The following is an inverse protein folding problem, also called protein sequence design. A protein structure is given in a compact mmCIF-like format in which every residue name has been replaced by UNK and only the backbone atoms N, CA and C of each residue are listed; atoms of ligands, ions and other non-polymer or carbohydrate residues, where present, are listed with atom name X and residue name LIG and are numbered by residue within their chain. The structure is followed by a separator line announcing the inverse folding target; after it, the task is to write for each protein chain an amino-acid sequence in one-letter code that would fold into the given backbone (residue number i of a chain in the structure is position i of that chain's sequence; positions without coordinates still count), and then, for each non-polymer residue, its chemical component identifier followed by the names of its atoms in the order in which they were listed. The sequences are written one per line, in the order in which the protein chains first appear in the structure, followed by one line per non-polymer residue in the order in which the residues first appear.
data_IF_742831712101
#
_entry.id   IF_742831712101
#
_cell.length_a   1.000
_cell.length_b   1.000
_cell.length_c   1.000
_cell.angle_alpha   90.00
_cell.angle_beta   90.00
_cell.angle_gamma   90.00
#
_symmetry.space_group_name_H-M   'P 1'
#
loop_
_entity.id
_entity.type
_entity.pdbx_description
1 polymer ?
#
# COMPACT_ATOMS: atom_id res chain seq x y z
N UNK A 1 28.40 24.86 5.18
CA UNK A 1 28.83 23.99 6.51
C UNK A 1 28.29 25.36 7.58
N UNK A 2 27.31 25.38 8.33
CA UNK A 2 26.90 25.97 9.51
C UNK A 2 27.86 25.74 10.56
N UNK A 3 28.29 26.57 11.14
CA UNK A 3 29.26 26.20 12.29
C UNK A 3 28.56 25.50 13.58
N UNK A 4 29.04 24.19 14.13
CA UNK A 4 28.35 24.28 15.35
C UNK A 4 29.33 23.93 16.36
N UNK A 5 29.36 25.16 16.96
CA UNK A 5 30.88 25.80 17.92
C UNK A 5 30.46 25.16 19.22
N UNK A 6 29.36 24.86 19.16
CA UNK A 6 28.75 24.09 20.94
C UNK A 6 29.13 22.19 20.62
N UNK A 7 29.27 21.97 19.68
CA UNK A 7 29.62 20.18 19.19
C UNK A 7 28.50 19.29 20.29
N UNK A 8 27.20 19.86 20.49
CA UNK A 8 25.70 19.03 20.54
C UNK A 8 25.88 17.84 19.94
N UNK A 9 25.49 16.59 20.69
CA UNK A 9 25.35 15.60 20.41
C UNK A 9 24.39 14.78 21.49
N UNK A 10 23.02 14.73 20.98
CA UNK A 10 21.91 14.08 22.28
C UNK A 10 21.60 12.95 22.38
N UNK A 11 21.82 12.16 21.48
CA UNK A 11 21.81 10.75 21.82
C UNK A 11 22.97 9.97 21.62
N UNK A 12 24.58 10.88 21.94
CA UNK A 12 26.13 10.13 22.01
C UNK A 12 26.35 9.53 21.05
N UNK A 13 25.89 9.24 19.32
CA UNK A 13 26.19 8.77 18.12
C UNK A 13 27.41 8.86 17.51
N UNK A 14 28.00 9.70 17.90
CA UNK A 14 29.17 10.64 17.63
C UNK A 14 28.86 11.22 16.01
N UNK A 15 27.47 12.13 15.79
CA UNK A 15 27.53 12.70 14.82
C UNK A 15 26.24 14.10 15.50
N UNK A 16 26.96 15.01 15.80
CA UNK A 16 26.46 15.97 16.12
C UNK A 16 25.10 16.64 16.00
N UNK A 17 24.01 17.37 16.78
CA UNK A 17 22.61 17.29 16.20
C UNK A 17 22.30 18.92 15.51
N UNK A 18 23.35 19.28 14.60
CA UNK A 18 23.09 19.90 13.89
C UNK A 18 23.45 18.84 11.78
N UNK A 19 23.97 17.96 12.28
CA UNK A 19 24.20 16.54 11.41
C UNK A 19 23.46 15.59 11.28
N UNK A 20 22.73 15.37 12.61
CA UNK A 20 22.13 14.25 12.77
C UNK A 20 21.05 14.03 12.13
N UNK A 21 21.05 12.80 11.05
CA UNK A 21 19.87 12.53 10.60
C UNK A 21 18.85 12.20 11.15
N UNK A 22 19.07 11.30 12.45
CA UNK A 22 18.29 10.10 13.37
C UNK A 22 18.37 10.79 15.02
N UNK A 23 17.83 11.72 14.87
CA UNK A 23 18.09 12.41 16.20
C UNK A 23 17.82 11.30 17.79
N UNK A 24 17.51 10.35 17.65
CA UNK A 24 17.18 9.42 18.69
C UNK A 24 17.38 8.16 18.66
N UNK A 25 18.95 8.67 17.91
CA UNK A 25 19.36 6.56 17.06
C UNK A 25 20.78 7.17 16.54
N UNK A 26 21.37 5.65 15.79
CA UNK A 26 22.83 5.66 15.90
C UNK A 26 22.84 5.81 14.04
N UNK A 27 23.62 7.38 13.39
CA UNK A 27 23.48 7.62 12.09
C UNK A 27 24.27 6.62 11.68
N UNK A 28 25.17 5.50 12.12
CA UNK A 28 26.07 4.59 11.40
C UNK A 28 26.27 3.70 10.82
N UNK A 29 24.58 3.10 10.84
CA UNK A 29 24.32 2.00 9.96
C UNK A 29 23.07 2.25 9.35
N UNK A 30 23.55 1.47 7.85
CA UNK A 30 22.40 2.35 6.96
C UNK A 30 22.39 1.06 6.14
N UNK A 31 21.62 0.19 6.09
CA UNK A 31 21.34 -1.29 5.85
C UNK A 31 21.35 -1.64 4.51
N UNK A 32 20.08 -0.33 3.39
CA UNK A 32 20.01 -0.95 2.08
C UNK A 32 20.96 0.81 1.42
N UNK A 33 21.52 1.36 1.88
CA UNK A 33 22.23 2.42 1.50
C UNK A 33 21.41 3.42 0.86
N UNK A 34 20.33 3.86 1.17
CA UNK A 34 19.57 4.77 0.84
C UNK A 34 19.62 6.56 1.16
N UNK A 35 20.49 6.22 2.71
CA UNK A 35 20.82 7.64 3.15
C UNK A 35 20.00 8.11 4.57
N UNK A 36 19.23 7.32 4.71
CA UNK A 36 18.42 7.21 5.77
C UNK A 36 19.41 5.85 7.37
N UNK A 37 19.43 6.32 8.38
CA UNK A 37 20.01 5.24 8.85
C UNK A 37 19.12 4.26 9.79
N UNK A 38 19.16 2.91 9.92
CA UNK A 38 18.50 2.14 10.20
C UNK A 38 18.17 2.68 11.16
N UNK A 39 18.53 3.35 12.16
CA UNK A 39 17.89 3.60 13.68
C UNK A 39 16.36 4.76 13.07
N UNK A 40 15.91 5.52 12.20
CA UNK A 40 14.59 6.24 11.90
C UNK A 40 14.22 5.77 9.86
N UNK A 41 15.25 4.59 9.67
CA UNK A 41 14.82 4.04 8.53
C UNK A 41 13.21 3.48 8.74
N UNK A 42 11.66 4.17 8.22
CA UNK A 42 10.73 3.53 8.25
C UNK A 42 10.36 2.02 6.99
N UNK A 43 11.63 2.29 6.10
CA UNK A 43 11.38 1.06 4.82
C UNK A 43 12.36 0.12 4.87
N UNK A 44 12.65 -0.81 5.96
CA UNK A 44 14.30 -1.16 5.89
C UNK A 44 14.29 -2.10 5.29
N UNK A 45 15.57 -2.02 4.17
CA UNK A 45 15.64 -2.65 2.78
C UNK A 45 15.47 -1.90 1.46
N UNK A 46 14.67 -0.38 1.62
CA UNK A 46 13.76 -0.27 0.39
C UNK A 46 14.45 1.57 1.02
N UNK A 47 14.20 2.53 -0.55
CA UNK A 47 14.55 3.94 -0.23
C UNK A 47 13.03 4.31 -0.04
N UNK A 48 13.43 5.09 1.61
CA UNK A 48 12.59 5.84 2.45
C UNK A 48 11.76 7.67 1.43
N UNK A 49 12.78 8.03 0.37
CA UNK A 49 12.71 9.19 -0.05
C UNK A 49 11.26 9.12 -1.05
N UNK A 50 10.56 8.14 -1.70
CA UNK A 50 9.22 8.46 -2.47
C UNK A 50 7.96 8.11 -1.41
N UNK A 51 7.17 8.99 -1.44
CA UNK A 51 6.23 8.68 -0.40
C UNK A 51 4.95 9.76 -1.05
N UNK A 52 4.12 8.77 -2.41
CA UNK A 52 3.63 9.40 -3.18
C UNK A 52 1.84 9.97 -3.09
N UNK A 53 1.98 9.79 -1.80
CA UNK A 53 0.21 9.64 -0.98
C UNK A 53 0.66 10.95 -0.09
N UNK A 54 1.91 10.58 0.65
CA UNK A 54 2.22 11.84 1.72
C UNK A 54 1.78 10.99 3.23
N UNK A 55 1.57 10.05 3.33
CA UNK A 55 1.00 9.78 4.69
C UNK A 55 2.65 9.14 5.82
N UNK A 56 3.24 9.19 5.03
CA UNK A 56 4.72 8.86 5.63
C UNK A 56 4.88 7.54 5.74
N UNK A 57 4.78 6.70 5.67
CA UNK A 57 5.03 5.51 4.86
C UNK A 57 5.46 5.35 3.50
N UNK A 58 6.74 4.98 3.65
CA UNK A 58 7.19 5.05 1.69
C UNK A 58 6.41 3.79 1.03
N UNK A 59 6.49 4.33 -0.56
CA UNK A 59 5.89 3.70 -1.64
C UNK A 59 6.26 2.63 -1.47
N UNK A 60 7.80 1.91 -1.02
CA UNK A 60 7.94 0.66 -0.94
C UNK A 60 7.52 -0.36 0.18
N UNK A 61 7.27 0.03 1.19
CA UNK A 61 6.57 -0.71 2.49
C UNK A 61 5.21 0.01 2.54
N UNK A 62 4.41 0.41 1.50
CA UNK A 62 3.30 1.32 1.38
C UNK A 62 2.33 0.26 0.64
N UNK A 63 1.35 -0.57 1.46
CA UNK A 63 0.24 -1.21 1.36
C UNK A 63 -0.92 -0.63 0.34
N UNK A 64 -0.67 0.91 0.52
CA UNK A 64 -1.54 1.98 -0.61
C UNK A 64 -0.91 2.24 -1.19
N UNK A 65 0.32 2.99 -1.65
CA UNK A 65 1.17 3.58 -2.50
C UNK A 65 0.72 5.08 -2.71
N UNK A 66 -0.92 5.18 -3.28
CA UNK A 66 -1.35 6.46 -3.79
C UNK A 66 -2.39 6.54 -3.03
N UNK A 67 -2.91 6.32 -1.62
CA UNK A 67 -3.92 6.23 -0.97
C UNK A 67 -3.82 6.34 0.54
N UNK A 68 -3.74 7.21 0.91
CA UNK A 68 -3.43 7.90 2.31
C UNK A 68 -3.74 6.74 3.38
N UNK A 69 -2.85 5.75 4.11
CA UNK A 69 -3.98 4.83 4.82
C UNK A 69 -2.18 4.69 5.68
N UNK A 70 -2.00 6.11 6.92
CA UNK A 70 -0.73 5.39 7.69
C UNK A 70 -1.04 4.37 8.73
N UNK A 71 -2.22 3.99 9.01
CA UNK A 71 -2.16 2.71 9.91
C UNK A 71 -1.84 1.53 9.32
N UNK A 72 -1.83 1.22 7.84
CA UNK A 72 -1.08 0.22 7.02
C UNK A 72 -2.51 -0.88 6.99
N UNK A 73 -3.72 -0.55 7.71
CA UNK A 73 -4.77 -2.08 8.51
C UNK A 73 -4.18 -2.46 6.36
N UNK A 74 -4.76 -3.90 6.93
CA UNK A 74 -4.56 -5.12 5.76
C UNK A 74 -5.60 -5.81 6.25
N UNK A 75 -6.79 -6.40 6.31
CA UNK A 75 -7.65 -7.15 7.08
C UNK A 75 -7.78 -8.71 6.56
N UNK A 76 -7.29 -8.85 5.32
CA UNK A 76 -7.64 -10.35 4.36
C UNK A 76 -5.39 -10.50 4.75
N UNK A 77 -4.98 -9.73 4.76
CA UNK A 77 -3.62 -10.24 4.12
C UNK A 77 -3.14 -10.91 3.08
N UNK A 78 -3.74 -9.42 2.01
CA UNK A 78 -3.17 -10.08 0.73
C UNK A 78 -2.06 -9.11 -0.18
N UNK A 79 -2.03 -8.25 0.78
CA UNK A 79 -0.68 -7.06 0.63
C UNK A 79 -1.61 -5.84 -0.09
N UNK A 80 -2.85 -5.87 0.04
CA UNK A 80 -3.26 -3.94 -0.14
C UNK A 80 -4.02 -3.88 1.12
N UNK A 81 -4.08 -2.48 1.49
CA UNK A 81 -4.30 -1.90 2.44
C UNK A 81 -6.06 -1.92 2.31
N UNK A 82 -6.77 -2.08 3.03
CA UNK A 82 -7.83 -2.18 3.33
C UNK A 82 -8.72 -0.50 2.66
N UNK A 83 -7.63 0.59 2.58
CA UNK A 83 -8.11 1.72 2.03
C UNK A 83 -8.14 1.57 0.80
N UNK A 84 -7.10 0.80 -0.21
CA UNK A 84 -7.20 0.58 -1.72
C UNK A 84 -7.51 -0.95 -2.04
N UNK A 85 -7.69 -1.70 -1.15
CA UNK A 85 -8.76 -3.31 -1.03
C UNK A 85 -9.68 -2.91 -2.39
N UNK A 86 -10.17 -3.72 -3.31
CA UNK A 86 -10.95 -3.89 -4.05
C UNK A 86 -12.00 -4.99 -3.88
N UNK A 87 -11.41 -6.07 -3.35
CA UNK A 87 -12.35 -7.52 -2.97
C UNK A 87 -11.63 -7.38 -1.30
N UNK A 88 -12.67 -6.86 -0.17
CA UNK A 88 -12.06 -7.63 1.06
C UNK A 88 -12.17 -8.82 1.37
N UNK A 89 -13.06 -9.74 0.52
CA UNK A 89 -12.96 -11.04 0.93
C UNK A 89 -11.89 -12.03 0.05
N UNK A 90 -10.55 -11.43 -0.73
CA UNK A 90 -9.43 -11.76 -0.66
C UNK A 90 -8.85 -11.22 -1.87
N UNK A 91 -7.54 -11.89 -1.76
CA UNK A 91 -6.66 -11.55 -2.83
C UNK A 91 -6.74 -10.53 -3.92
N UNK A 92 -6.73 -9.67 -4.21
CA UNK A 92 -6.59 -8.36 -5.31
C UNK A 92 -5.57 -9.13 -6.17
N UNK A 93 -4.78 -9.65 -6.14
CA UNK A 93 -4.16 -9.72 -7.29
C UNK A 93 -4.40 -11.17 -8.17
N UNK A 94 -5.57 -11.68 -8.05
CA UNK A 94 -6.05 -12.68 -8.40
C UNK A 94 -7.50 -11.94 -9.15
N UNK A 95 -6.76 -12.24 -10.57
CA UNK A 95 -8.04 -11.69 -11.64
C UNK A 95 -7.91 -13.09 -12.85
N UNK A 96 -8.75 -14.12 -12.79
CA UNK A 96 -8.39 -15.06 -13.48
C UNK A 96 -8.90 -14.52 -15.23
N UNK A 97 -10.03 -13.78 -15.44
CA UNK A 97 -10.68 -13.57 -16.83
C UNK A 97 -9.72 -12.09 -17.28
N UNK A 98 -9.28 -11.01 -16.06
CA UNK A 98 -8.63 -9.70 -17.13
C UNK A 98 -9.24 -8.84 -16.40
N UNK A 99 -10.53 -8.96 -16.30
CA UNK A 99 -12.08 -7.99 -16.01
C UNK A 99 -11.60 -6.72 -15.31
N UNK A 100 -11.27 -6.66 -14.50
CA UNK A 100 -10.63 -5.99 -13.09
C UNK A 100 -11.18 -6.21 -11.55
N UNK A 101 -12.01 -7.28 -11.57
CA UNK A 101 -12.82 -7.93 -10.35
C UNK A 101 -12.22 -9.03 -9.78
N UNK A 102 -11.27 -9.07 -8.84
CA UNK A 102 -10.62 -10.20 -8.39
C UNK A 102 -11.50 -11.72 -8.35
N UNK A 103 -10.75 -12.55 -8.20
CA UNK A 103 -11.79 -13.92 -8.33
C UNK A 103 -12.17 -14.12 -6.74
N UNK A 104 -11.99 -13.51 -6.02
CA UNK A 104 -13.01 -13.90 -4.67
C UNK A 104 -14.00 -13.27 -4.47
N UNK A 105 -14.19 -12.19 -5.48
CA UNK A 105 -15.00 -11.20 -5.31
C UNK A 105 -16.03 -11.02 -6.77
N UNK A 106 -15.44 -11.90 -8.11
CA UNK A 106 -16.03 -12.09 -9.00
C UNK A 106 -16.96 -12.85 -8.66
N UNK A 107 -18.12 -12.00 -9.82
CA UNK A 107 -19.84 -13.08 -9.39
C UNK A 107 -20.00 -14.00 -10.65
N UNK A 108 -19.29 -13.48 -12.16
CA UNK A 108 -19.41 -14.26 -13.35
C UNK A 108 -18.63 -14.93 -13.79
N UNK A 109 -17.61 -15.54 -13.09
CA UNK A 109 -16.12 -16.22 -13.28
C UNK A 109 -16.14 -16.59 -15.03
N UNK A 110 -14.99 -15.89 -15.57
CA UNK A 110 -14.59 -15.88 -16.74
C UNK A 110 -15.53 -14.84 -17.83
N UNK A 111 -15.93 -13.94 -17.53
CA UNK A 111 -16.62 -13.12 -17.89
C UNK A 111 -16.76 -11.57 -17.01
N UNK A 112 -16.53 -10.61 -17.92
CA UNK A 112 -16.94 -9.47 -17.49
C UNK A 112 -17.96 -9.09 -16.59
N UNK A 113 -18.06 -8.53 -15.25
CA UNK A 113 -18.77 -7.77 -14.27
C UNK A 113 -19.13 -6.81 -14.28
N UNK A 114 -18.58 -5.87 -15.31
CA UNK A 114 -19.32 -4.46 -15.48
C UNK A 114 -20.76 -4.43 -16.32
N UNK A 115 -21.25 -5.52 -17.29
CA UNK A 115 -22.17 -5.47 -17.91
C UNK A 115 -23.31 -6.02 -17.63
N UNK A 116 -24.43 -5.22 -16.74
CA UNK A 116 -25.84 -5.76 -16.34
C UNK A 116 -27.07 -4.52 -16.64
N UNK A 117 -27.06 -5.26 -17.73
CA UNK A 117 -28.65 -4.42 -18.68
C UNK A 117 -29.74 -4.10 -17.80
N UNK A 118 -30.03 -5.06 -17.22
CA UNK A 118 -31.34 -5.03 -16.31
C UNK A 118 -31.17 -4.62 -14.85
N UNK A 119 -30.25 -4.63 -14.07
CA UNK A 119 -29.50 -4.20 -12.80
C UNK A 119 -30.08 -5.03 -12.09
N UNK A 120 -30.33 -6.43 -11.94
CA UNK A 120 -30.14 -7.51 -10.87
C UNK A 120 -29.41 -8.17 -10.00
N UNK A 121 -27.88 -7.71 -10.44
CA UNK A 121 -26.92 -7.90 -9.61
C UNK A 121 -26.22 -9.39 -10.26
N UNK A 122 -26.50 -9.94 -11.42
CA UNK A 122 -26.58 -10.74 -11.90
C UNK A 122 -25.63 -10.13 -13.34
N UNK A 123 -24.39 -10.45 -13.88
CA UNK A 123 -23.51 -9.86 -15.24
C UNK A 123 -24.27 -10.58 -16.47
N UNK A 124 -24.51 -9.72 -17.69
CA UNK A 124 -24.74 -10.24 -18.72
C UNK A 124 -24.64 -11.44 -19.37
N UNK A 125 -23.02 -11.99 -18.98
CA UNK A 125 -22.40 -13.17 -19.57
C UNK A 125 -22.68 -14.10 -18.94
N UNK A 126 -23.26 -14.51 -17.49
CA UNK A 126 -23.49 -15.22 -16.48
C UNK A 126 -25.25 -15.24 -16.63
N UNK A 127 -26.24 -14.30 -16.56
CA UNK A 127 -27.74 -14.11 -16.59
C UNK A 127 -28.14 -14.92 -18.00
N UNK A 128 -28.81 -15.98 -17.30
CA UNK A 128 -30.04 -16.36 -18.56
C UNK A 128 -30.80 -15.80 -19.10
N UNK A 129 -30.90 -14.71 -18.64
CA UNK A 129 -32.54 -13.82 -19.10
C UNK A 129 -32.12 -11.90 -18.96
N UNK A 130 -30.74 -12.02 -19.85
CA UNK A 130 -29.98 -10.20 -19.77
C UNK A 130 -30.47 -9.03 -20.04
N UNK A 131 -32.15 -9.15 -20.06
CA UNK A 131 -32.74 -8.19 -19.97
C UNK A 131 -34.02 -8.27 -19.03
N UNK A 132 -34.24 -8.80 -18.50
CA UNK A 132 -35.46 -9.23 -17.29
C UNK A 132 -35.22 -9.86 -16.15
N UNK A 133 -35.24 -9.15 -15.26
CA UNK A 133 -34.82 -8.79 -13.77
C UNK A 133 -34.91 -10.25 -13.05
N UNK A 134 -33.75 -11.13 -12.99
CA UNK A 134 -34.61 -12.45 -12.32
C UNK A 134 -33.09 -13.26 -11.60
N UNK A 135 -32.75 -12.14 -10.41
CA UNK A 135 -31.26 -12.26 -9.55
C UNK A 135 -31.33 -13.35 -8.77
N UNK A 136 -32.51 -14.21 -8.90
CA UNK A 136 -32.97 -15.91 -8.45
C UNK A 136 -32.53 -17.29 -9.52
N UNK A 137 -32.20 -16.51 -10.67
CA UNK A 137 -31.89 -17.94 -11.51
C UNK A 137 -31.72 -19.27 -11.48
#
# INVERSE_FOLDING_TARGET
TTPNADQSDSDNDGFGDECDICPAGDDSADSDDDGVPDACDVCPGSDDSEDADNDGIPDNCDNCPTTPNADQSDSDNDGFGDECDICPAGDDSADSDDDGVPDACDVCPGSDDSEDADNDGIPDNCDNCPTTPNADQ
#
